data_IF_085693631093
#
_entry.id   IF_085693631093
#
_cell.length_a   1.000
_cell.length_b   1.000
_cell.length_c   1.000
_cell.angle_alpha   90.00
_cell.angle_beta   90.00
_cell.angle_gamma   90.00
#
_symmetry.space_group_name_H-M   'P 1'
#
loop_
_entity.id
_entity.type
_entity.pdbx_description
1 polymer ?
#
# COMPACT_ATOMS: atom_id res chain seq x y z
N UNK A 1 2.52 4.55 14.33
CA UNK A 1 3.22 4.89 13.27
C UNK A 1 3.77 6.35 14.11
N UNK A 2 5.24 6.11 14.02
CA UNK A 2 6.13 6.85 14.49
C UNK A 2 6.39 8.40 13.76
N UNK A 3 6.61 9.46 14.44
CA UNK A 3 6.82 10.28 13.54
C UNK A 3 7.83 11.06 14.09
N UNK A 4 8.93 11.36 13.60
CA UNK A 4 10.42 12.01 13.65
C UNK A 4 11.09 13.34 12.88
N UNK A 5 11.54 14.23 13.39
CA UNK A 5 11.67 15.43 12.43
C UNK A 5 13.22 15.50 12.31
N UNK A 6 13.86 15.32 10.95
CA UNK A 6 15.07 15.29 10.90
C UNK A 6 15.57 16.82 10.32
N UNK A 7 16.66 17.04 10.41
CA UNK A 7 17.39 17.93 10.21
C UNK A 7 18.51 17.62 8.96
N UNK A 8 18.84 18.45 7.69
CA UNK A 8 20.21 17.71 6.75
C UNK A 8 20.76 19.72 6.40
N UNK A 9 21.78 19.60 6.14
CA UNK A 9 22.29 20.63 6.10
C UNK A 9 22.62 21.05 4.14
N UNK A 10 21.80 21.36 3.80
CA UNK A 10 21.89 21.63 2.04
C UNK A 10 22.87 22.11 1.94
N UNK A 11 23.61 23.38 2.46
CA UNK A 11 24.94 24.39 2.38
C UNK A 11 25.07 25.05 3.06
N UNK A 12 25.87 26.03 3.84
CA UNK A 12 26.23 26.66 4.85
C UNK A 12 25.56 27.21 5.49
N UNK A 13 24.77 28.23 4.27
CA UNK A 13 23.55 28.76 5.17
C UNK A 13 22.01 28.18 5.05
N UNK A 14 21.97 27.28 4.39
CA UNK A 14 20.83 26.40 4.43
C UNK A 14 20.91 25.22 5.21
N UNK A 15 19.97 24.84 5.77
CA UNK A 15 18.86 23.62 6.65
C UNK A 15 17.60 23.19 5.85
N UNK A 16 17.91 22.04 5.61
CA UNK A 16 16.36 21.38 5.57
C UNK A 16 15.67 20.73 6.79
N UNK A 17 14.78 20.89 7.14
CA UNK A 17 14.07 20.13 7.99
C UNK A 17 12.83 19.19 7.60
N UNK A 18 12.77 17.55 7.69
CA UNK A 18 11.41 17.35 6.97
C UNK A 18 10.64 16.36 8.06
N UNK A 19 9.44 16.34 8.39
CA UNK A 19 8.88 15.23 8.55
C UNK A 19 9.12 13.92 7.99
N UNK A 20 9.87 13.31 9.13
CA UNK A 20 9.83 11.68 8.44
C UNK A 20 9.04 10.68 9.40
N UNK A 21 8.55 9.85 8.77
CA UNK A 21 7.46 8.65 9.07
C UNK A 21 8.22 7.42 9.03
N UNK A 22 7.81 6.04 10.42
CA UNK A 22 7.99 5.39 10.33
C UNK A 22 6.85 4.43 10.66
N UNK A 23 6.93 3.06 10.13
CA UNK A 23 5.52 2.39 10.16
C UNK A 23 5.58 1.25 11.78
N UNK A 24 6.56 0.92 11.95
CA UNK A 24 6.97 -0.55 12.33
C UNK A 24 8.83 -0.56 13.44
N UNK A 25 8.08 -1.34 14.30
CA UNK A 25 9.46 -1.77 15.04
C UNK A 25 9.41 -3.20 15.00
N UNK A 26 10.50 -3.97 14.90
CA UNK A 26 10.71 -5.07 16.14
C UNK A 26 11.68 -5.08 16.44
N UNK A 27 11.93 -6.00 17.49
CA UNK A 27 12.87 -6.44 18.52
C UNK A 27 13.54 -7.39 18.15
N UNK A 28 14.79 -7.52 17.65
CA UNK A 28 16.11 -8.75 17.72
C UNK A 28 16.89 -8.72 18.18
N UNK A 29 17.43 -9.95 19.19
CA UNK A 29 18.65 -9.47 20.11
C UNK A 29 18.57 -8.67 20.47
N UNK A 30 17.48 -7.81 21.16
CA UNK A 30 17.30 -6.92 22.29
C UNK A 30 18.03 -5.61 21.69
N UNK A 31 17.85 -5.36 20.20
CA UNK A 31 18.21 -4.59 19.22
C UNK A 31 16.61 -3.80 18.86
N UNK A 32 16.14 -2.60 19.03
CA UNK A 32 15.15 -2.63 18.36
C UNK A 32 15.25 -2.02 17.10
N UNK A 33 14.41 -2.07 15.80
CA UNK A 33 14.84 -2.28 14.80
C UNK A 33 13.85 -1.30 13.89
N UNK A 34 13.75 -0.23 12.83
CA UNK A 34 12.53 0.78 12.72
C UNK A 34 12.55 -0.06 11.09
N UNK A 35 11.23 -0.18 11.25
CA UNK A 35 10.63 -0.23 9.73
C UNK A 35 9.89 0.17 9.28
N UNK A 36 9.89 0.26 7.42
CA UNK A 36 8.86 0.65 6.69
C UNK A 36 8.00 -0.11 6.29
N UNK A 37 6.71 -0.24 5.72
CA UNK A 37 5.70 -1.22 5.42
C UNK A 37 5.47 -0.83 4.07
N UNK A 38 5.71 -1.24 3.36
CA UNK A 38 4.26 -0.98 1.74
C UNK A 38 3.83 -2.27 1.07
N UNK A 39 3.13 -1.68 0.36
CA UNK A 39 1.83 -3.22 -0.84
C UNK A 39 2.18 -2.93 -1.76
N UNK A 40 2.74 -4.05 -2.91
CA UNK A 40 2.39 -4.03 -4.31
C UNK A 40 1.13 -4.63 -4.20
N UNK A 41 0.29 -3.94 -5.02
CA UNK A 41 -0.73 -4.04 -5.36
C UNK A 41 -0.82 -5.30 -7.27
N UNK A 42 -1.31 -6.58 -7.28
CA UNK A 42 -1.72 -7.42 -8.66
C UNK A 42 -3.08 -7.17 -8.90
N UNK A 43 -3.56 -6.15 -9.65
CA UNK A 43 -5.34 -6.84 -9.76
C UNK A 43 -5.51 -7.66 -10.48
N UNK A 44 -4.64 -8.05 -11.89
CA UNK A 44 -4.77 -8.90 -13.48
C UNK A 44 -3.54 -9.55 -13.59
N UNK A 45 -3.45 -10.84 -13.22
CA UNK A 45 -2.11 -11.51 -13.82
C UNK A 45 -1.87 -11.20 -15.57
N UNK A 46 -2.81 -10.95 -15.96
CA UNK A 46 -2.46 -11.43 -17.90
C UNK A 46 -2.46 -9.52 -17.67
N UNK A 47 -2.96 -8.62 -17.49
CA UNK A 47 -2.39 -6.83 -17.66
C UNK A 47 -1.04 -7.19 -16.48
N UNK A 48 -0.93 -7.83 -15.83
CA UNK A 48 0.57 -7.46 -14.81
C UNK A 48 1.62 -7.82 -15.49
N UNK A 49 1.25 -8.87 -16.69
CA UNK A 49 2.53 -9.29 -17.47
C UNK A 49 3.19 -10.42 -16.46
N UNK A 50 3.08 -10.88 -15.23
CA UNK A 50 3.87 -11.97 -14.54
C UNK A 50 2.84 -12.24 -13.70
N UNK A 51 2.31 -13.77 -13.58
CA UNK A 51 1.72 -14.17 -12.15
C UNK A 51 2.41 -14.62 -11.13
N UNK A 52 2.07 -13.25 -10.35
CA UNK A 52 2.57 -13.80 -8.85
C UNK A 52 2.68 -14.68 -8.27
N UNK A 53 1.46 -15.38 -8.31
CA UNK A 53 0.87 -17.06 -7.37
C UNK A 53 1.87 -18.14 -8.10
N UNK A 54 2.31 -17.85 -9.22
CA UNK A 54 3.05 -18.88 -9.93
C UNK A 54 4.51 -18.90 -9.62
N UNK A 55 5.03 -17.30 -9.41
CA UNK A 55 6.62 -16.81 -9.76
C UNK A 55 7.14 -16.19 -8.55
N UNK A 56 6.24 -15.85 -7.42
CA UNK A 56 6.51 -15.05 -6.30
C UNK A 56 7.77 -16.33 -5.94
N UNK A 57 7.40 -17.48 -5.99
CA UNK A 57 8.03 -18.70 -5.46
C UNK A 57 9.80 -18.89 -5.95
N UNK A 58 9.34 -18.98 -7.18
CA UNK A 58 10.46 -18.90 -8.21
C UNK A 58 11.07 -18.19 -8.95
N UNK A 59 11.09 -17.40 -8.98
CA UNK A 59 11.38 -16.48 -10.21
C UNK A 59 10.95 -14.07 -9.26
N UNK A 60 11.16 -14.77 -8.31
CA UNK A 60 10.88 -13.62 -7.25
C UNK A 60 11.86 -12.17 -8.16
N UNK A 61 12.72 -12.31 -8.20
CA UNK A 61 13.58 -11.43 -9.57
C UNK A 61 13.11 -11.10 -10.53
N UNK A 62 12.25 -11.80 -11.34
CA UNK A 62 11.55 -11.42 -12.11
C UNK A 62 9.97 -10.46 -12.02
N UNK A 63 9.95 -10.84 -11.15
CA UNK A 63 8.61 -10.37 -10.13
C UNK A 63 8.81 -8.87 -10.31
N UNK A 64 10.31 -8.90 -9.34
CA UNK A 64 10.59 -7.24 -8.99
C UNK A 64 10.84 -6.71 -10.47
N UNK A 65 11.45 -7.13 -11.21
CA UNK A 65 11.96 -6.80 -12.50
C UNK A 65 10.83 -5.91 -12.98
N UNK A 66 9.64 -6.64 -13.24
CA UNK A 66 8.36 -6.38 -13.94
C UNK A 66 7.65 -4.85 -13.33
N UNK A 67 7.44 -5.41 -11.90
CA UNK A 67 7.20 -4.23 -10.61
C UNK A 67 8.30 -3.07 -11.03
N UNK A 68 9.42 -3.25 -11.04
CA UNK A 68 10.38 -2.26 -11.33
C UNK A 68 10.04 -1.12 -12.56
N UNK A 69 9.59 -1.80 -13.64
CA UNK A 69 9.47 -1.10 -14.52
C UNK A 69 8.29 -0.70 -14.84
N UNK A 70 6.78 -1.03 -14.12
CA UNK A 70 5.36 -0.66 -14.66
C UNK A 70 5.44 0.53 -13.43
N UNK A 71 5.92 0.25 -11.69
CA UNK A 71 5.72 1.11 -10.59
C UNK A 71 6.86 1.48 -10.36
N UNK A 72 7.81 2.10 -11.46
CA UNK A 72 9.07 2.69 -10.98
C UNK A 72 9.35 4.09 -9.89
N UNK A 73 7.94 4.79 -10.43
CA UNK A 73 8.12 6.19 -9.90
C UNK A 73 7.46 5.68 -8.08
N UNK A 74 6.76 4.94 -8.21
CA UNK A 74 5.93 4.41 -6.89
C UNK A 74 7.10 3.61 -5.89
N UNK A 75 8.28 2.48 -6.15
CA UNK A 75 9.34 2.25 -5.63
C UNK A 75 10.05 3.02 -5.07
N UNK A 76 10.74 3.76 -6.34
CA UNK A 76 11.48 5.18 -5.90
C UNK A 76 11.26 5.93 -4.45
N UNK A 77 10.01 6.52 -4.09
CA UNK A 77 9.62 7.30 -3.36
C UNK A 77 9.02 6.45 -2.44
N UNK A 78 9.04 4.82 -2.20
CA UNK A 78 9.06 4.63 -1.05
C UNK A 78 10.29 4.24 -0.41
N UNK A 79 11.61 4.28 -0.77
CA UNK A 79 12.54 3.87 -0.84
C UNK A 79 13.11 5.21 -0.36
N UNK A 80 12.91 6.38 -1.47
CA UNK A 80 13.50 7.55 -0.58
C UNK A 80 12.70 7.93 0.58
N UNK A 81 11.63 7.74 0.80
CA UNK A 81 11.11 7.66 1.78
C UNK A 81 11.64 7.01 3.36
N UNK A 82 11.77 5.44 3.24
CA UNK A 82 12.62 4.91 4.08
C UNK A 82 13.69 5.29 4.16
N UNK A 83 14.97 5.84 3.44
CA UNK A 83 16.46 6.22 3.66
C UNK A 83 16.19 7.56 3.92
N UNK A 84 15.61 8.67 4.22
CA UNK A 84 15.09 9.92 4.87
C UNK A 84 14.67 9.64 6.48
N UNK A 85 13.95 8.28 6.33
CA UNK A 85 13.23 8.11 7.97
C UNK A 85 14.51 7.48 8.73
N UNK A 86 15.57 7.29 7.92
CA UNK A 86 16.93 5.98 8.56
C UNK A 86 16.34 5.04 8.83
N UNK A 87 15.32 4.02 8.69
CA UNK A 87 14.73 2.55 8.29
C UNK A 87 15.91 1.92 8.21
N UNK A 88 15.85 0.68 9.26
CA UNK A 88 16.73 -0.36 9.10
C UNK A 88 16.44 -1.35 8.15
N UNK A 89 14.93 -1.39 7.81
CA UNK A 89 14.31 -2.13 7.29
C UNK A 89 12.91 -1.55 6.50
N UNK A 90 13.00 -2.03 4.89
CA UNK A 90 11.88 -1.91 4.41
C UNK A 90 10.94 -2.83 3.90
N UNK A 91 9.69 -3.07 4.29
CA UNK A 91 9.16 -4.54 3.68
C UNK A 91 8.00 -4.09 2.78
N UNK A 92 8.28 -5.19 1.64
CA UNK A 92 7.04 -4.95 0.70
C UNK A 92 6.25 -6.73 0.78
N UNK A 93 5.18 -5.80 0.59
CA UNK A 93 3.78 -7.07 1.00
C UNK A 93 3.52 -7.53 -0.42
N UNK A 94 3.31 -8.48 -1.12
CA UNK A 94 2.60 -8.97 -2.76
C UNK A 94 1.78 -9.04 -2.50
N UNK A 95 0.55 -7.95 -2.69
CA UNK A 95 -1.27 -8.54 -2.57
C UNK A 95 -1.39 -8.75 -3.94
N UNK A 96 -2.56 -10.13 -3.80
CA UNK A 96 -3.31 -9.53 -4.89
C UNK A 96 -4.43 -10.57 -4.90
N UNK A 97 -5.49 -9.66 -6.10
CA UNK A 97 -7.16 -9.86 -5.48
C UNK A 97 -7.45 -11.50 -5.66
N UNK A 98 -7.93 -11.91 -5.30
CA UNK A 98 -8.82 -13.56 -5.14
C UNK A 98 -9.19 -14.13 -6.27
N UNK A 99 -9.92 -13.21 -7.41
CA UNK A 99 -10.40 -13.24 -7.92
C UNK A 99 -9.96 -11.86 -9.43
N UNK A 100 -9.80 -11.84 -10.55
CA UNK A 100 -9.12 -10.29 -11.03
C UNK A 100 -10.96 -9.88 -11.24
N UNK A 101 -11.65 -10.10 -11.22
CA UNK A 101 -13.41 -9.39 -11.46
C UNK A 101 -13.54 -8.70 -10.08
N UNK A 102 -13.03 -9.19 -8.75
CA UNK A 102 -13.08 -8.97 -7.63
C UNK A 102 -12.21 -8.09 -7.14
N UNK A 103 -12.96 -6.79 -6.37
CA UNK A 103 -11.85 -5.93 -5.91
C UNK A 103 -12.17 -5.61 -5.00
N UNK A 104 -12.89 -6.40 -4.04
CA UNK A 104 -12.95 -6.31 -2.65
C UNK A 104 -12.01 -7.30 -1.42
N UNK A 105 -12.07 -8.49 -2.25
CA UNK A 105 -11.22 -9.63 -1.68
C UNK A 105 -9.79 -9.55 -2.23
N UNK A 106 -8.96 -9.59 -1.35
CA UNK A 106 -7.34 -9.62 -1.18
C UNK A 106 -6.94 -10.35 -0.62
N UNK A 107 -5.37 -11.30 -1.00
CA UNK A 107 -4.69 -12.07 -0.74
C UNK A 107 -2.97 -12.01 -0.07
N UNK A 108 -2.44 -12.15 0.36
CA UNK A 108 -1.10 -11.26 0.65
C UNK A 108 -0.48 -12.93 0.33
N UNK A 109 0.25 -12.96 -0.70
CA UNK A 109 1.31 -13.84 -1.32
C UNK A 109 2.49 -14.09 -0.47
N UNK A 110 3.37 -12.59 -0.41
CA UNK A 110 4.23 -13.15 0.45
C UNK A 110 4.86 -11.49 0.62
N UNK A 111 5.93 -11.62 1.58
CA UNK A 111 6.43 -10.50 2.15
C UNK A 111 8.23 -10.45 1.81
N UNK A 112 8.63 -9.09 1.34
CA UNK A 112 10.11 -9.73 0.80
C UNK A 112 10.54 -8.25 2.07
N UNK A 113 11.55 -8.37 2.50
CA UNK A 113 12.56 -7.57 3.24
C UNK A 113 13.71 -6.82 2.63
N UNK A 114 14.29 -5.59 2.45
CA UNK A 114 15.30 -4.84 2.48
C UNK A 114 15.82 -4.38 3.15
N UNK A 115 16.99 -4.18 2.69
CA UNK A 115 17.75 -2.63 3.33
C UNK A 115 17.56 -1.44 2.45
N UNK A 116 16.72 -0.48 3.33
CA UNK A 116 16.75 0.86 2.07
C UNK A 116 18.18 1.38 1.45
N UNK A 117 19.20 1.18 1.73
CA UNK A 117 20.17 1.32 0.93
C UNK A 117 20.73 0.40 -0.63
N UNK A 118 20.49 -0.56 0.21
CA UNK A 118 21.13 -1.90 -0.56
C UNK A 118 19.54 -1.72 -1.98
N UNK A 119 18.30 -1.74 -1.88
CA UNK A 119 17.32 -1.76 -2.79
C UNK A 119 17.08 -0.29 -3.39
N UNK A 120 17.90 0.95 -2.78
CA UNK A 120 18.01 1.96 -3.69
C UNK A 120 19.12 2.01 -4.81
N UNK A 121 20.52 0.72 -4.30
CA UNK A 121 21.03 0.76 -5.78
C UNK A 121 20.42 -0.38 -6.68
N UNK A 122 19.35 -1.24 -6.37
CA UNK A 122 18.71 -2.42 -6.97
C UNK A 122 17.98 -1.99 -7.94
N UNK A 123 17.09 -0.54 -7.59
CA UNK A 123 16.25 0.10 -8.54
C UNK A 123 16.65 1.60 -9.45
N UNK A 124 18.41 1.81 -9.25
CA UNK A 124 19.40 2.86 -9.70
C UNK A 124 18.64 3.58 -9.43
N UNK A 125 18.23 4.55 -7.69
CA UNK A 125 18.35 5.39 -7.05
C UNK A 125 19.10 5.96 -6.42
N UNK A 126 19.83 7.00 -7.01
CA UNK A 126 21.01 7.09 -6.58
C UNK A 126 20.58 8.62 -5.77
N UNK A 127 21.28 8.57 -4.34
CA UNK A 127 20.58 9.68 -3.30
C UNK A 127 22.06 10.65 -3.94
N UNK A 128 23.13 11.03 -4.23
CA UNK A 128 23.59 12.04 -4.69
C UNK A 128 22.69 12.77 -5.53
N UNK A 129 21.88 12.14 -6.88
CA UNK A 129 21.34 13.13 -7.90
C UNK A 129 19.81 13.06 -6.77
N UNK A 130 19.44 12.80 -6.25
CA UNK A 130 18.02 13.55 -5.34
C UNK A 130 18.59 14.21 -4.48
N UNK A 131 19.68 14.31 -3.69
CA UNK A 131 19.86 15.61 -3.15
C UNK A 131 20.22 16.92 -3.56
N UNK A 132 20.39 16.78 -5.39
CA UNK A 132 21.25 17.52 -6.24
C UNK A 132 19.95 17.78 -6.61
N UNK A 133 19.21 17.48 -7.22
CA UNK A 133 17.49 17.84 -7.59
C UNK A 133 16.84 18.33 -6.72
N UNK A 134 16.99 17.96 -5.63
CA UNK A 134 16.41 18.85 -4.36
C UNK A 134 17.05 20.19 -3.97
N UNK A 135 18.57 20.64 -3.84
CA UNK A 135 19.09 21.60 -3.92
C UNK A 135 18.78 22.67 -4.88
N UNK A 136 18.09 22.08 -6.40
CA UNK A 136 17.95 23.61 -7.33
C UNK A 136 16.63 23.62 -7.11
N UNK A 137 16.08 22.44 -6.61
CA UNK A 137 14.84 23.02 -6.42
C UNK A 137 14.79 24.39 -5.64
N UNK A 138 15.07 24.07 -4.87
CA UNK A 138 15.32 24.91 -3.31
C UNK A 138 15.88 26.43 -3.81
N UNK A 139 17.22 26.02 -4.21
CA UNK A 139 18.07 27.52 -4.36
C UNK A 139 16.92 28.07 -5.44
N UNK A 140 16.19 27.58 -6.44
CA UNK A 140 15.33 28.51 -7.27
C UNK A 140 14.14 28.84 -6.41
N UNK A 141 13.50 28.08 -5.54
CA UNK A 141 12.62 28.66 -4.35
C UNK A 141 13.19 30.33 -3.96
N UNK A 142 14.47 30.16 -3.68
CA UNK A 142 15.07 30.80 -2.94
C UNK A 142 15.05 32.73 -3.80
N UNK A 143 15.49 32.43 -4.74
CA UNK A 143 15.23 33.68 -5.40
C UNK A 143 13.74 34.18 -5.96
N UNK A 144 12.75 34.04 -5.83
CA UNK A 144 11.33 34.22 -6.11
C UNK A 144 11.11 35.11 -4.96
N UNK A 145 9.89 35.91 -5.20
CA UNK A 145 9.09 36.60 -4.65
C UNK A 145 8.43 35.68 -2.91
N UNK A 146 8.39 36.30 -2.61
CA UNK A 146 7.61 35.59 -1.30
C UNK A 146 5.88 35.59 -2.10
N UNK A 147 5.54 34.88 -1.92
CA UNK A 147 4.16 34.15 -2.29
C UNK A 147 3.92 33.11 -2.17
N UNK A 148 2.52 32.65 -2.79
CA UNK A 148 2.38 31.22 -3.10
C UNK A 148 2.63 30.58 -4.54
N UNK A 149 2.80 29.03 -4.10
CA UNK A 149 3.90 28.60 -5.74
C UNK A 149 3.18 27.37 -5.63
N UNK A 150 3.23 26.80 -7.40
CA UNK A 150 2.66 25.02 -7.71
C UNK A 150 3.94 24.35 -8.39
N UNK A 151 4.57 23.57 -7.54
CA UNK A 151 5.15 22.50 -8.51
C UNK A 151 4.39 21.76 -9.25
N UNK A 152 4.14 21.98 -11.09
CA UNK A 152 3.48 20.84 -11.48
C UNK A 152 4.27 20.16 -12.65
N UNK A 153 4.04 18.55 -12.65
CA UNK A 153 4.86 17.94 -13.62
C UNK A 153 3.59 18.00 -14.95
N UNK A 154 4.60 18.45 -15.91
CA UNK A 154 3.42 17.88 -17.26
C UNK A 154 2.78 16.88 -17.49
N UNK A 155 1.60 17.07 -17.33
CA UNK A 155 1.05 15.38 -18.22
C UNK A 155 1.74 14.79 -19.19
N UNK A 156 1.89 15.40 -20.24
CA UNK A 156 2.39 14.82 -21.70
C UNK A 156 3.57 15.01 -21.82
N UNK A 157 4.34 16.03 -21.07
CA UNK A 157 5.78 16.53 -21.47
C UNK A 157 7.01 15.94 -20.01
N UNK A 158 8.14 15.39 -20.19
CA UNK A 158 8.68 14.98 -19.80
C UNK A 158 9.46 16.13 -18.61
N UNK A 159 9.02 17.10 -17.85
CA UNK A 159 8.96 18.38 -17.71
C UNK A 159 8.33 19.05 -16.28
N UNK A 160 9.02 19.59 -15.30
CA UNK A 160 8.17 20.09 -14.38
C UNK A 160 8.39 21.87 -14.12
N UNK A 161 7.24 22.49 -13.86
CA UNK A 161 7.36 23.85 -13.94
C UNK A 161 6.81 24.32 -13.03
N UNK A 162 7.04 25.39 -12.37
CA UNK A 162 6.87 26.49 -11.04
C UNK A 162 5.62 27.56 -11.37
N UNK A 163 4.72 27.56 -10.73
CA UNK A 163 4.06 28.84 -11.24
C UNK A 163 3.30 29.24 -9.80
N UNK A 164 3.71 30.88 -10.15
CA UNK A 164 2.88 31.81 -9.01
C UNK A 164 1.57 31.33 -8.88
N UNK A 165 0.39 31.51 -7.69
CA UNK A 165 -0.52 31.73 -7.91
C UNK A 165 -1.34 32.80 -6.53
N UNK A 166 -2.56 33.16 -6.92
CA UNK A 166 -2.96 34.26 -6.36
C UNK A 166 -3.22 33.54 -4.26
N UNK A 167 -3.26 34.55 -3.89
CA UNK A 167 -3.17 33.99 -1.90
C UNK A 167 -4.14 33.30 -1.68
N UNK A 168 -5.23 32.92 -2.29
CA UNK A 168 -6.91 32.83 -1.90
C UNK A 168 -6.96 31.72 -2.87
N UNK A 169 -5.56 30.94 -3.73
CA UNK A 169 -5.58 29.63 -4.39
C UNK A 169 -5.70 28.38 -3.63
N UNK A 170 -5.41 28.46 -2.52
CA UNK A 170 -6.07 27.04 -1.59
C UNK A 170 -7.04 27.46 -0.86
N UNK A 171 -7.84 28.35 -0.66
CA UNK A 171 -8.68 28.28 0.35
C UNK A 171 -9.74 27.71 -0.02
N UNK A 172 -10.29 26.57 0.53
CA UNK A 172 -11.35 25.69 0.20
C UNK A 172 -12.83 26.44 0.50
N UNK A 173 -13.47 27.19 0.06
CA UNK A 173 -15.18 26.89 0.12
C UNK A 173 -15.95 25.59 -0.62
N UNK A 174 -15.04 24.78 -0.24
CA UNK A 174 -15.27 23.38 -0.27
C UNK A 174 -16.38 22.85 0.42
N UNK A 175 -17.55 23.00 0.56
CA UNK A 175 -18.80 22.63 1.37
C UNK A 175 -18.41 21.18 0.79
N UNK A 176 -18.35 19.94 1.57
CA UNK A 176 -18.44 18.36 1.20
C UNK A 176 -20.16 18.02 0.90
N UNK A 177 -20.64 18.37 0.20
CA UNK A 177 -22.29 18.04 -0.55
C UNK A 177 -22.28 16.58 0.40
N UNK A 178 -22.91 16.30 0.95
CA UNK A 178 -23.28 14.93 1.58
C UNK A 178 -23.76 14.02 0.34
N UNK A 179 -22.95 13.10 -0.22
CA UNK A 179 -23.03 12.07 -1.25
C UNK A 179 -24.74 11.80 -0.80
N UNK A 180 -25.80 11.83 -2.13
CA UNK A 180 -26.43 11.05 -1.98
C UNK A 180 -26.94 9.91 -1.68
N UNK A 181 -28.09 9.85 -0.35
CA UNK A 181 -27.98 8.38 -0.05
C UNK A 181 -28.23 6.90 -0.87
N UNK A 182 -28.35 7.46 -1.85
CA UNK A 182 -28.26 6.38 -2.64
C UNK A 182 -26.85 5.31 -2.89
N UNK A 183 -25.97 6.28 -2.90
CA UNK A 183 -24.64 6.13 -3.17
C UNK A 183 -24.05 5.69 -1.82
N UNK A 184 -23.99 5.84 -0.92
CA UNK A 184 -23.93 5.82 0.36
C UNK A 184 -23.72 3.62 0.64
N UNK A 185 -22.56 3.49 0.96
CA UNK A 185 -21.99 2.15 1.14
C UNK A 185 -23.38 1.58 2.19
N UNK A 186 -24.51 1.04 2.08
CA UNK A 186 -24.79 0.62 3.07
C UNK A 186 -24.00 -0.43 4.13
N UNK A 187 -23.99 -0.37 5.25
CA UNK A 187 -22.90 -1.25 6.58
C UNK A 187 -23.78 -2.87 5.95
N UNK A 188 -22.67 -3.92 5.82
CA UNK A 188 -22.94 -5.22 6.03
C UNK A 188 -24.18 -5.08 7.07
N UNK A 189 -25.46 -6.27 6.70
CA UNK A 189 -26.41 -6.22 7.39
C UNK A 189 -25.53 -7.58 8.47
N UNK A 190 -25.76 -7.38 10.19
CA UNK A 190 -25.34 -8.11 11.02
C UNK A 190 -26.70 -9.14 10.64
N UNK A 191 -26.70 -10.73 10.12
CA UNK A 191 -27.09 -11.47 10.28
C UNK A 191 -27.32 -12.21 12.04
N UNK A 192 -28.21 -11.36 13.10
CA UNK A 192 -28.33 -11.65 14.14
C UNK A 192 -29.09 -12.31 14.27
N UNK A 193 -28.65 -13.52 13.62
CA UNK A 193 -29.40 -15.17 14.20
C UNK A 193 -28.76 -15.80 15.75
N UNK A 194 -29.03 -15.28 16.72
CA UNK A 194 -29.16 -15.71 17.71
C UNK A 194 -30.30 -16.52 18.50
N UNK A 195 -30.13 -17.90 18.54
CA UNK A 195 -31.34 -18.17 19.20
C UNK A 195 -30.93 -20.18 19.61
N UNK A 196 -29.78 -20.45 20.15
CA UNK A 196 -29.42 -21.22 21.30
C UNK A 196 -29.64 -22.70 20.98
N UNK A 197 -28.87 -23.24 21.42
CA UNK A 197 -29.15 -24.42 21.36
C UNK A 197 -30.45 -25.34 23.06
N UNK A 198 -30.42 -26.61 22.73
CA UNK A 198 -30.08 -27.86 23.56
C UNK A 198 -30.74 -28.87 23.41
N UNK A 199 -30.51 -29.89 23.11
CA UNK A 199 -30.90 -31.51 24.27
C UNK A 199 -32.40 -32.12 23.44
N UNK A 200 -31.86 -33.58 23.32
CA UNK A 200 -32.90 -34.49 22.98
C UNK A 200 -32.42 -35.86 22.56
N UNK A 201 -31.03 -36.23 23.27
CA UNK A 201 -30.73 -37.59 22.78
C UNK A 201 -31.64 -38.68 23.08
N UNK A 202 -32.14 -39.89 22.12
CA UNK A 202 -32.40 -41.31 22.58
C UNK A 202 -32.96 -41.79 21.40
N UNK A 203 -31.56 -43.07 21.56
CA UNK A 203 -31.65 -44.31 20.64
C UNK A 203 -32.95 -45.49 20.45
N UNK A 204 -33.22 -45.62 20.25
CA UNK A 204 -33.55 -47.66 20.24
C UNK A 204 -34.50 -47.76 19.27
N UNK A 205 -34.01 -48.67 17.75
CA UNK A 205 -34.37 -50.19 17.51
C UNK A 205 -35.96 -50.46 18.38
N UNK A 206 -36.07 -51.18 16.50
CA UNK A 206 -36.88 -52.60 16.13
C UNK A 206 -38.57 -52.76 17.23
N UNK A 207 -39.50 -53.26 15.90
CA UNK A 207 -40.35 -54.31 16.36
C UNK A 207 -40.97 -54.75 15.30
N UNK A 208 -40.90 -55.58 14.01
CA UNK A 208 -41.73 -56.21 13.44
C UNK A 208 -42.81 -57.15 13.46
N UNK A 209 -44.14 -56.84 13.40
CA UNK A 209 -45.33 -57.94 13.03
C UNK A 209 -45.77 -57.77 11.90
N UNK A 210 -46.54 -59.66 11.52
CA UNK A 210 -46.88 -60.09 10.67
C UNK A 210 -48.34 -60.29 10.09
N UNK A 211 -48.33 -60.76 8.89
CA UNK A 211 -49.58 -61.35 8.43
C UNK A 211 -50.33 -60.67 7.73
N UNK A 212 -51.20 -61.10 6.76
CA UNK A 212 -51.30 -62.19 6.02
C UNK A 212 -51.84 -62.22 4.76
N UNK A 213 -51.17 -62.85 3.56
CA UNK A 213 -51.41 -63.30 2.47
C UNK A 213 -52.76 -63.76 1.50
N UNK A 214 -53.60 -63.53 0.27
CA UNK A 214 -54.23 -64.91 -0.35
C UNK A 214 -54.23 -63.87 -1.28
N UNK A 215 -54.60 -63.60 -2.72
CA UNK A 215 -54.59 -64.83 -3.74
C UNK A 215 -55.95 -64.24 -4.82
N UNK A 216 -55.88 -64.64 -6.00
CA UNK A 216 -56.51 -64.88 -7.23
C UNK A 216 -56.84 -63.65 -8.06
N UNK A 217 -56.22 -63.35 -9.50
CA UNK A 217 -56.24 -64.48 -10.45
C UNK A 217 -55.36 -63.73 -11.66
#
# INVERSE_FOLDING_TARGET
MGKGYRRWKLDDSMYLVARCELQSTVDLNNQRSFLTLNALNEFDPKYSGVDWRQKLETQRGAVLANELKNNGNKLAKWTAQALLANADMMKIGFVSRVHPRDHRNHVILSVLGYKPKDFAGQINLNTNNMWGIVKSIVDLCMKLSEGKYVLVKDPSKPQVRIYEVPADAFDNDYVEEPLPEDEQVQPPEENTDAGAETNGASSTNVAAEDKKSEAEA
#
